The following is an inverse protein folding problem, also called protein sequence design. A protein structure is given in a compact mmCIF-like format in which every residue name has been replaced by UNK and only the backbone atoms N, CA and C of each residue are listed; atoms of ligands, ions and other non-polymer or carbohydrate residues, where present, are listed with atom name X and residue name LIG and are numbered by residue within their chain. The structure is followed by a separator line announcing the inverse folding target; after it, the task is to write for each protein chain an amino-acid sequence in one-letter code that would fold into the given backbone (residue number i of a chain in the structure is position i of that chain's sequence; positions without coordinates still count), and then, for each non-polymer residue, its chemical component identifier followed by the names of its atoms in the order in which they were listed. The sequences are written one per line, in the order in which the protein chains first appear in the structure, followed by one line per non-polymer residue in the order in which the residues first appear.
data_IF_413540603466
#
_entry.id   IF_413540603466
#
_cell.length_a   1.000
_cell.length_b   1.000
_cell.length_c   1.000
_cell.angle_alpha   90.00
_cell.angle_beta   90.00
_cell.angle_gamma   90.00
#
_symmetry.space_group_name_H-M   'P 1'
#
loop_
_entity.id
_entity.type
_entity.pdbx_description
1 polymer ?
#
# COMPACT_ATOMS: atom_id res chain seq x y z
N UNK A 1 -26.27 -8.55 7.76
CA UNK A 1 -25.63 -9.99 7.81
C UNK A 1 -24.26 -10.03 6.60
N UNK A 2 -23.32 -9.82 6.67
CA UNK A 2 -22.47 -9.96 5.14
C UNK A 2 -22.02 -12.21 5.49
N UNK A 3 -22.37 -12.76 4.79
CA UNK A 3 -22.03 -14.03 4.32
C UNK A 3 -20.93 -13.83 3.80
N UNK A 4 -19.75 -13.83 4.78
CA UNK A 4 -18.16 -13.92 4.36
C UNK A 4 -18.32 -15.53 3.56
N UNK A 5 -18.79 -15.91 2.24
CA UNK A 5 -18.35 -17.24 1.99
C UNK A 5 -16.62 -16.89 2.06
N UNK A 6 -15.87 -17.93 2.40
CA UNK A 6 -14.82 -17.71 2.94
C UNK A 6 -14.17 -18.57 1.75
N UNK A 7 -13.66 -17.82 0.74
CA UNK A 7 -13.02 -18.59 -0.59
C UNK A 7 -11.71 -18.71 0.27
N UNK A 8 -11.36 -20.37 0.13
CA UNK A 8 -10.29 -20.50 0.58
C UNK A 8 -9.33 -20.35 0.07
N UNK A 9 -8.45 -19.29 -0.36
CA UNK A 9 -7.10 -19.37 -0.23
C UNK A 9 -6.55 -21.02 0.90
N UNK A 10 -6.66 -21.60 0.31
CA UNK A 10 -5.71 -22.54 0.96
C UNK A 10 -4.46 -21.66 1.17
N UNK A 11 -3.53 -21.17 2.23
CA UNK A 11 -2.77 -20.63 2.22
C UNK A 11 -1.68 -22.29 2.24
N UNK A 12 -0.68 -21.86 1.14
CA UNK A 12 -0.17 -22.82 0.80
C UNK A 12 1.34 -22.54 2.31
N UNK A 13 0.54 -23.01 3.33
CA UNK A 13 1.70 -23.08 4.94
C UNK A 13 2.67 -23.42 4.12
N UNK A 14 3.76 -22.95 4.13
CA UNK A 14 5.37 -23.02 3.91
C UNK A 14 5.43 -24.62 4.61
N UNK A 15 5.93 -25.26 3.66
CA UNK A 15 6.01 -26.94 4.50
C UNK A 15 6.57 -26.22 5.52
N UNK A 16 7.81 -25.40 6.14
CA UNK A 16 8.51 -25.33 7.58
C UNK A 16 7.70 -24.12 8.55
N UNK A 17 6.32 -23.88 8.63
CA UNK A 17 6.03 -23.21 9.19
C UNK A 17 6.64 -21.50 9.36
N UNK A 18 7.18 -21.55 7.84
CA UNK A 18 8.14 -20.26 7.57
C UNK A 18 7.52 -18.99 8.20
N UNK A 19 7.50 -17.73 8.96
CA UNK A 19 7.14 -16.80 9.40
C UNK A 19 7.58 -15.58 8.48
N UNK A 20 6.96 -15.04 7.57
CA UNK A 20 7.41 -14.38 6.16
C UNK A 20 7.70 -12.78 6.73
N UNK A 21 8.47 -12.14 6.97
CA UNK A 21 8.65 -10.66 7.10
C UNK A 21 7.58 -9.83 6.84
N UNK A 22 7.88 -10.18 5.39
CA UNK A 22 6.99 -8.87 4.55
C UNK A 22 5.95 -9.49 3.38
N UNK A 23 4.45 -9.79 3.87
CA UNK A 23 3.60 -9.92 2.51
C UNK A 23 3.69 -8.62 1.90
N UNK A 24 3.35 -8.74 0.69
CA UNK A 24 2.71 -7.24 -0.17
C UNK A 24 1.65 -8.04 -0.86
N UNK A 25 0.51 -6.65 -0.93
CA UNK A 25 -0.70 -6.79 -1.36
C UNK A 25 -0.36 -5.70 -2.34
N UNK A 26 -0.56 -6.07 -3.39
CA UNK A 26 -0.60 -5.55 -4.73
C UNK A 26 -1.83 -5.07 -5.20
N UNK A 27 -2.88 -3.96 -4.68
CA UNK A 27 -3.82 -3.78 -5.33
C UNK A 27 -4.38 -3.60 -7.08
N UNK A 28 -4.63 -4.51 -7.56
CA UNK A 28 -5.04 -4.49 -9.24
C UNK A 28 -6.24 -4.64 -9.58
N UNK A 29 -6.33 -4.75 -10.45
CA UNK A 29 -7.65 -4.94 -11.37
C UNK A 29 -7.71 -5.88 -12.47
N UNK A 30 -8.76 -6.76 -12.76
CA UNK A 30 -8.86 -7.80 -13.61
C UNK A 30 -8.31 -7.77 -15.12
N UNK A 31 -8.68 -6.08 -15.84
CA UNK A 31 -7.78 -5.83 -16.74
C UNK A 31 -5.97 -5.40 -17.02
N UNK A 32 -5.81 -5.24 -15.41
CA UNK A 32 -4.37 -4.41 -15.50
C UNK A 32 -3.20 -5.56 -15.71
N UNK A 33 -3.23 -6.23 -16.52
CA UNK A 33 -2.18 -7.85 -16.95
C UNK A 33 -1.18 -7.24 -17.27
N UNK A 34 -0.64 -6.35 -18.16
CA UNK A 34 0.18 -5.71 -18.21
C UNK A 34 0.90 -5.16 -17.00
N UNK A 35 0.35 -4.54 -16.07
CA UNK A 35 0.91 -3.61 -14.68
C UNK A 35 1.61 -4.92 -14.17
N UNK A 36 0.69 -6.18 -14.02
CA UNK A 36 0.93 -7.13 -12.71
C UNK A 36 2.66 -8.26 -13.29
N UNK A 37 2.28 -8.52 -14.87
CA UNK A 37 3.61 -8.62 -15.24
C UNK A 37 4.74 -7.66 -15.58
N UNK A 38 4.49 -6.90 -15.57
CA UNK A 38 5.71 -5.40 -15.36
C UNK A 38 6.40 -5.85 -13.77
N UNK A 39 5.24 -6.12 -13.17
CA UNK A 39 5.65 -5.71 -11.40
C UNK A 39 6.09 -7.47 -11.52
N UNK A 40 6.13 -8.29 -11.93
CA UNK A 40 6.92 -9.33 -11.69
C UNK A 40 8.15 -9.65 -12.65
N UNK A 41 8.27 -8.68 -14.15
CA UNK A 41 9.60 -8.89 -14.46
C UNK A 41 9.98 -8.01 -13.64
N UNK A 42 9.71 -6.96 -12.70
CA UNK A 42 10.95 -5.81 -12.11
C UNK A 42 11.15 -6.11 -10.79
N UNK A 43 10.51 -5.57 -9.95
CA UNK A 43 10.85 -5.38 -8.51
C UNK A 43 10.26 -6.25 -7.41
N UNK A 44 9.47 -7.72 -7.99
CA UNK A 44 8.70 -8.39 -7.58
C UNK A 44 9.68 -9.90 -7.96
N UNK A 45 11.12 -9.62 -7.57
CA UNK A 45 11.47 -10.49 -7.72
C UNK A 45 11.50 -11.61 -6.78
N UNK A 46 11.84 -13.38 -6.80
CA UNK A 46 11.36 -14.02 -5.78
C UNK A 46 12.55 -13.61 -4.52
N UNK A 47 11.81 -13.92 -2.81
CA UNK A 47 12.81 -13.64 -1.76
C UNK A 47 12.06 -14.48 -0.78
N UNK A 48 12.95 -15.19 0.21
CA UNK A 48 11.98 -16.53 0.88
C UNK A 48 11.38 -15.82 1.63
N UNK A 49 11.77 -14.84 2.52
CA UNK A 49 11.02 -14.30 3.41
C UNK A 49 9.75 -13.29 3.18
N UNK A 50 9.40 -13.09 1.53
CA UNK A 50 8.83 -12.10 1.43
C UNK A 50 8.09 -13.05 0.32
N UNK A 51 6.46 -12.57 0.41
CA UNK A 51 5.46 -13.15 -0.69
C UNK A 51 4.37 -11.49 -0.84
N UNK A 52 4.50 -11.88 -2.62
CA UNK A 52 4.01 -10.95 -3.34
C UNK A 52 2.43 -11.33 -3.16
N UNK A 53 1.07 -11.17 -3.23
CA UNK A 53 0.14 -11.82 -3.84
C UNK A 53 -0.55 -10.17 -4.89
N UNK A 54 -1.33 -10.38 -5.84
CA UNK A 54 -1.91 -9.51 -6.53
C UNK A 54 -3.47 -9.52 -6.26
N UNK A 55 -4.43 -8.60 -5.44
CA UNK A 55 -5.64 -8.25 -4.85
C UNK A 55 -6.39 -8.20 -6.38
N UNK A 56 -6.98 -8.86 -7.06
CA UNK A 56 -8.30 -8.72 -7.60
C UNK A 56 -9.49 -9.23 -7.62
N UNK A 57 -10.39 -8.29 -7.97
CA UNK A 57 -11.86 -8.96 -8.03
C UNK A 57 -11.50 -10.49 -8.62
N UNK A 58 -12.86 -11.45 -8.17
CA UNK A 58 -12.77 -12.82 -8.44
C UNK A 58 -13.41 -12.60 -9.97
N UNK A 59 -12.53 -13.17 -11.05
CA UNK A 59 -12.96 -13.24 -12.33
C UNK A 59 -12.78 -14.64 -13.16
N UNK A 60 -13.11 -15.44 -14.03
CA UNK A 60 -12.83 -16.30 -14.68
C UNK A 60 -11.80 -16.17 -15.17
N UNK A 61 -11.57 -14.80 -16.27
CA UNK A 61 -10.91 -14.84 -17.10
C UNK A 61 -9.24 -14.76 -16.80
N UNK A 62 -9.15 -14.78 -15.42
CA UNK A 62 -7.76 -15.08 -14.56
C UNK A 62 -7.69 -16.21 -14.26
N UNK A 63 -8.09 -17.32 -14.63
CA UNK A 63 -7.89 -18.83 -14.15
C UNK A 63 -6.28 -19.00 -15.04
N UNK A 64 -6.27 -18.62 -15.99
CA UNK A 64 -5.09 -18.85 -17.31
C UNK A 64 -3.88 -18.08 -16.36
N UNK A 65 -4.24 -16.88 -16.09
CA UNK A 65 -2.88 -16.17 -15.32
C UNK A 65 -2.67 -17.28 -13.91
N UNK A 66 -3.57 -17.24 -13.68
CA UNK A 66 -3.07 -18.12 -11.99
C UNK A 66 -2.52 -19.25 -11.73
N UNK A 67 -3.24 -20.47 -12.83
CA UNK A 67 -2.77 -21.16 -13.30
C UNK A 67 -1.00 -21.09 -13.67
N UNK A 68 -0.25 -20.23 -14.17
CA UNK A 68 1.18 -19.82 -14.27
C UNK A 68 1.61 -19.57 -13.23
N UNK A 69 1.13 -18.19 -12.87
CA UNK A 69 1.69 -17.21 -11.71
C UNK A 69 1.58 -18.24 -9.83
N UNK A 70 0.32 -18.27 -9.57
CA UNK A 70 -0.48 -19.07 -8.63
C UNK A 70 0.05 -17.81 -7.36
N UNK A 71 -0.15 -16.57 -7.31
CA UNK A 71 0.36 -15.48 -6.93
C UNK A 71 -1.04 -14.16 -7.07
N UNK A 72 -2.62 -14.82 -7.47
CA UNK A 72 -3.16 -14.02 -7.24
C UNK A 72 -4.00 -14.41 -6.24
N UNK A 73 -4.45 -12.78 -5.61
CA UNK A 73 -5.38 -13.42 -4.44
C UNK A 73 -6.72 -12.58 -4.50
N UNK A 74 -7.76 -13.41 -5.19
CA UNK A 74 -9.61 -13.22 -5.94
C UNK A 74 -10.16 -12.70 -4.15
N UNK A 75 -10.99 -11.50 -4.50
CA UNK A 75 -12.01 -11.73 -3.29
C UNK A 75 -13.10 -11.23 -4.04
N UNK A 76 -14.05 -11.25 -3.32
CA UNK A 76 -15.80 -11.37 -3.92
C UNK A 76 -16.27 -9.93 -3.71
N UNK A 77 -15.60 -9.25 -4.55
CA UNK A 77 -15.66 -7.54 -4.33
C UNK A 77 -15.73 -7.29 -5.75
N UNK A 78 -16.66 -6.73 -5.94
CA UNK A 78 -16.97 -6.33 -7.28
C UNK A 78 -15.95 -4.90 -7.92
N UNK A 79 -15.44 -4.77 -9.06
CA UNK A 79 -14.04 -3.90 -9.38
C UNK A 79 -15.07 -2.33 -9.33
N UNK A 80 -14.47 -1.35 -8.92
CA UNK A 80 -14.52 0.02 -8.72
C UNK A 80 -13.79 0.60 -7.52
N UNK A 81 -13.80 2.06 -8.14
CA UNK A 81 -12.92 2.46 -7.18
C UNK A 81 -13.59 2.84 -5.50
N UNK A 82 -14.54 3.09 -5.45
CA UNK A 82 -15.91 3.39 -4.34
C UNK A 82 -15.54 1.93 -3.34
N UNK A 83 -15.73 0.40 -4.16
CA UNK A 83 -14.92 -0.37 -3.49
C UNK A 83 -13.85 -0.79 -3.28
N UNK A 84 -12.77 0.06 -3.68
CA UNK A 84 -11.35 -0.11 -3.36
C UNK A 84 -11.39 -0.57 -1.81
N UNK A 85 -12.35 0.53 -1.03
CA UNK A 85 -12.30 0.17 0.76
C UNK A 85 -12.25 -0.96 0.98
N UNK A 86 -13.42 -1.53 0.13
CA UNK A 86 -13.66 -3.00 0.52
C UNK A 86 -12.90 -4.12 -0.24
N UNK A 87 -12.30 -4.19 -0.97
CA UNK A 87 -11.26 -4.98 -1.64
C UNK A 87 -10.19 -5.04 -0.81
N UNK A 88 -9.53 -3.78 -0.25
CA UNK A 88 -8.94 -3.69 0.93
C UNK A 88 -8.86 -4.78 2.45
N UNK A 89 -10.04 -4.13 3.39
CA UNK A 89 -10.21 -5.29 3.79
C UNK A 89 -10.64 -6.76 4.06
N UNK A 90 -11.22 -6.69 2.87
CA UNK A 90 -11.47 -8.51 2.44
C UNK A 90 -9.92 -8.94 2.27
N UNK A 91 -9.22 -8.06 1.52
CA UNK A 91 -7.49 -8.68 1.21
C UNK A 91 -7.48 -8.96 2.60
N UNK A 92 -7.54 -8.35 3.70
CA UNK A 92 -6.58 -8.40 4.92
C UNK A 92 -7.35 -9.58 5.61
N UNK A 93 -8.59 -9.42 5.54
CA UNK A 93 -9.43 -10.66 5.97
C UNK A 93 -8.28 -12.25 5.47
N UNK A 94 -8.54 -12.03 4.11
CA UNK A 94 -8.35 -13.30 3.53
C UNK A 94 -6.56 -13.82 3.77
N UNK A 95 -6.02 -12.99 4.23
CA UNK A 95 -4.71 -12.97 4.34
C UNK A 95 -4.16 -13.24 6.11
N UNK A 96 -5.19 -12.91 6.79
CA UNK A 96 -4.96 -12.78 8.53
C UNK A 96 -4.82 -14.31 8.80
N UNK A 97 -4.70 -15.21 8.47
CA UNK A 97 -4.26 -16.35 8.74
C UNK A 97 -2.74 -17.15 8.55
N UNK A 98 -2.10 -16.03 7.15
CA UNK A 98 -0.63 -16.34 7.16
C UNK A 98 0.21 -15.64 8.09
N UNK A 99 0.97 -16.13 8.13
CA UNK A 99 2.25 -16.51 9.50
C UNK A 99 2.89 -15.37 8.93
N UNK A 100 3.16 -13.76 9.30
CA UNK A 100 3.88 -12.56 8.91
C UNK A 100 4.27 -11.74 10.11
N UNK A 101 5.02 -10.99 9.84
CA UNK A 101 5.81 -9.67 10.51
C UNK A 101 4.63 -8.35 10.25
N UNK A 102 4.82 -7.99 8.89
CA UNK A 102 4.30 -6.88 8.12
C UNK A 102 3.28 -6.96 6.73
N UNK A 103 2.74 -5.84 6.86
CA UNK A 103 1.85 -6.41 5.37
C UNK A 103 2.18 -4.64 4.73
N UNK A 104 2.80 -4.95 3.24
CA UNK A 104 3.10 -3.53 2.88
C UNK A 104 1.59 -3.34 1.66
N UNK A 105 0.93 -2.82 1.41
CA UNK A 105 -0.13 -2.29 0.94
C UNK A 105 0.29 -1.11 -0.15
N UNK A 106 0.23 -1.68 -1.88
CA UNK A 106 0.80 -0.88 -2.61
C UNK A 106 -0.09 -1.19 -3.71
N UNK A 107 -0.11 0.08 -4.60
CA UNK A 107 -1.19 0.04 -6.25
C UNK A 107 -0.22 -0.50 -7.31
N UNK A 108 -0.83 -1.16 -7.95
CA UNK A 108 -0.10 -1.88 -9.26
C UNK A 108 0.83 -0.82 -10.39
N UNK A 109 0.39 0.38 -10.13
CA UNK A 109 1.35 1.99 -10.67
C UNK A 109 1.91 2.23 -9.50
N UNK A 110 2.50 1.08 -8.51
CA UNK A 110 3.51 1.45 -7.54
C UNK A 110 4.45 0.81 -7.85
N UNK A 111 6.33 1.49 -7.64
CA UNK A 111 7.11 0.37 -7.47
C UNK A 111 7.80 0.37 -6.02
N UNK A 112 8.16 -0.81 -5.50
CA UNK A 112 9.05 -1.20 -4.46
C UNK A 112 10.69 -1.31 -4.36
N UNK A 113 11.37 -0.36 -3.82
CA UNK A 113 12.38 -0.98 -3.42
C UNK A 113 12.43 -2.26 -2.29
N UNK A 114 12.27 -3.13 -3.25
CA UNK A 114 12.51 -4.48 -2.11
C UNK A 114 13.80 -4.70 -0.89
N UNK A 115 15.02 -4.74 -1.44
CA UNK A 115 16.28 -4.69 -0.63
C UNK A 115 16.23 -3.77 0.95
N UNK A 116 15.54 -2.66 0.13
CA UNK A 116 15.62 -0.92 0.84
C UNK A 116 14.63 -1.41 2.02
N UNK A 117 13.41 -1.97 1.94
CA UNK A 117 12.08 -1.66 2.56
C UNK A 117 12.30 -3.30 3.91
N UNK A 118 12.76 -3.92 3.23
CA UNK A 118 13.04 -5.48 3.41
C UNK A 118 14.46 -4.74 5.02
N UNK A 119 14.99 -4.28 4.91
CA UNK A 119 16.61 -3.80 5.56
C UNK A 119 15.61 -2.85 6.49
N UNK A 120 14.80 -2.10 6.22
CA UNK A 120 14.41 -1.02 7.22
C UNK A 120 13.44 -2.01 8.21
N UNK A 121 12.76 -2.59 7.97
CA UNK A 121 11.78 -3.63 8.69
C UNK A 121 12.36 -4.22 9.74
N UNK A 122 13.71 -4.30 9.45
CA UNK A 122 14.72 -5.36 10.59
C UNK A 122 14.86 -4.69 11.60
N UNK A 123 14.29 -3.24 11.87
CA UNK A 123 15.00 -2.00 12.79
C UNK A 123 13.10 -1.20 12.80
N UNK A 124 12.50 -2.19 12.28
CA UNK A 124 10.95 -1.53 13.46
C UNK A 124 10.44 -1.98 13.93
N UNK A 125 9.43 -1.54 14.78
CA UNK A 125 8.53 -2.19 15.95
C UNK A 125 7.90 -3.57 14.91
N UNK A 126 7.83 -4.21 15.46
CA UNK A 126 6.76 -5.56 15.18
C UNK A 126 5.61 -5.51 15.38
N UNK A 127 5.29 -4.36 16.40
CA UNK A 127 3.78 -4.29 16.87
C UNK A 127 3.63 -3.25 16.38
N UNK A 128 1.84 -2.25 16.41
CA UNK A 128 1.30 -0.92 16.13
C UNK A 128 2.23 -0.25 15.54
N UNK A 129 2.43 -0.63 14.12
CA UNK A 129 3.39 -0.35 12.99
C UNK A 129 2.26 0.61 12.41
N UNK A 130 2.35 1.74 12.00
CA UNK A 130 1.92 2.19 10.68
C UNK A 130 2.78 3.68 9.73
N UNK A 131 3.53 2.76 8.96
CA UNK A 131 4.72 2.95 8.31
C UNK A 131 4.55 3.73 7.05
N UNK A 132 4.15 5.21 6.37
CA UNK A 132 4.13 5.44 5.36
C UNK A 132 4.97 7.22 4.83
N UNK A 133 3.76 7.54 3.61
CA UNK A 133 4.02 9.17 3.79
C UNK A 133 2.82 9.76 4.14
N UNK A 134 2.26 10.24 5.21
CA UNK A 134 1.32 11.04 6.34
C UNK A 134 1.01 12.30 5.72
N UNK A 135 -0.18 12.38 5.90
CA UNK A 135 -1.03 13.50 5.36
C UNK A 135 -1.90 14.12 6.21
N UNK A 136 -1.80 15.19 7.31
CA UNK A 136 -2.82 15.16 8.52
C UNK A 136 -3.66 16.61 8.26
N UNK A 137 -3.36 17.04 6.51
CA UNK A 137 -3.75 18.28 6.35
C UNK A 137 -4.61 18.18 5.20
N UNK A 138 -5.30 17.33 4.88
CA UNK A 138 -5.88 16.88 3.63
C UNK A 138 -7.51 17.43 3.64
N UNK A 139 -7.76 18.14 2.74
CA UNK A 139 -9.07 18.55 2.52
C UNK A 139 -10.26 17.05 1.66
N UNK A 140 -11.56 16.80 2.69
CA UNK A 140 -12.20 16.54 1.82
C UNK A 140 -12.73 16.27 0.62
N UNK A 141 -12.70 15.64 -0.24
CA UNK A 141 -12.77 15.93 -1.44
C UNK A 141 -14.53 15.80 -2.09
N UNK A 142 -14.83 16.90 -2.32
CA UNK A 142 -16.82 16.83 -2.61
C UNK A 142 -16.90 16.85 -3.95
N UNK A 143 -15.87 16.37 -4.80
CA UNK A 143 -16.37 16.56 -6.57
C UNK A 143 -15.67 15.36 -6.77
N UNK A 144 -16.20 15.19 -8.02
CA UNK A 144 -15.31 13.90 -9.26
C UNK A 144 -15.22 12.88 -8.64
N UNK A 145 -14.56 11.80 -8.90
CA UNK A 145 -14.45 9.97 -8.54
C UNK A 145 -14.07 9.61 -7.58
N UNK A 146 -13.64 10.80 -6.82
CA UNK A 146 -12.90 10.63 -5.31
C UNK A 146 -13.73 11.27 -4.46
N UNK A 147 -15.50 11.98 -4.93
CA UNK A 147 -16.04 12.29 -3.61
C UNK A 147 -16.36 11.33 -2.70
N UNK A 148 -16.67 12.50 -1.14
CA UNK A 148 -16.59 11.38 -0.19
C UNK A 148 -17.39 12.74 0.41
N UNK A 149 -19.05 11.36 0.04
CA UNK A 149 -20.13 11.70 0.70
C UNK A 149 -20.71 11.40 2.09
N UNK A 150 -20.17 9.98 2.11
CA UNK A 150 -20.39 9.50 3.77
C UNK A 150 -19.27 10.18 5.01
N UNK A 151 -18.19 11.05 4.85
CA UNK A 151 -17.40 11.36 5.82
C UNK A 151 -18.26 12.18 6.48
N UNK A 152 -17.98 12.13 7.59
CA UNK A 152 -18.56 12.93 9.05
C UNK A 152 -18.00 12.92 10.20
N UNK A 153 -16.76 12.77 9.77
CA UNK A 153 -15.92 12.52 11.40
C UNK A 153 -15.25 14.16 12.07
N UNK A 154 -14.82 14.93 10.63
CA UNK A 154 -14.39 16.13 11.07
C UNK A 154 -14.42 17.02 10.14
N UNK A 155 -13.92 18.29 9.69
CA UNK A 155 -14.32 19.43 8.36
C UNK A 155 -12.83 19.24 7.72
N UNK A 156 -11.99 18.08 8.29
CA UNK A 156 -10.84 17.98 6.93
C UNK A 156 -10.39 15.88 7.47
N UNK A 157 -9.52 15.12 6.74
CA UNK A 157 -9.09 13.73 6.79
C UNK A 157 -8.54 13.64 8.25
N UNK A 158 -8.89 13.09 9.10
CA UNK A 158 -8.28 12.09 10.00
C UNK A 158 -6.35 11.88 9.55
N UNK A 159 -5.91 12.04 10.23
CA UNK A 159 -3.86 11.85 9.49
C UNK A 159 -4.34 10.25 9.12
N UNK A 160 -3.68 9.98 7.88
CA UNK A 160 -3.43 8.58 7.03
C UNK A 160 -2.30 8.69 5.70
N UNK A 161 -1.97 7.65 5.91
CA UNK A 161 -0.55 7.23 5.01
C UNK A 161 -1.17 7.19 3.49
N UNK A 162 -0.74 8.31 2.61
CA UNK A 162 -1.43 8.17 1.27
C UNK A 162 -1.17 6.59 0.70
N UNK A 163 -2.13 6.78 -0.06
CA UNK A 163 -2.68 5.58 -0.73
C UNK A 163 -1.46 4.46 -1.70
N UNK A 164 -0.26 5.47 -2.43
CA UNK A 164 0.36 4.48 -3.30
C UNK A 164 1.13 3.60 -2.58
N UNK A 165 1.29 3.84 -1.45
CA UNK A 165 1.93 2.15 -0.27
C UNK A 165 2.01 2.98 0.80
N UNK A 166 1.65 1.72 1.79
CA UNK A 166 2.00 1.79 3.21
C UNK A 166 2.42 0.85 3.73
N UNK A 167 2.77 0.52 5.30
CA UNK A 167 3.10 -0.82 5.59
C UNK A 167 2.08 -0.58 7.47
N UNK A 168 1.82 -1.57 7.59
CA UNK A 168 1.22 -1.93 8.44
C UNK A 168 1.95 -3.40 9.58
N UNK A 169 1.90 -3.18 10.88
CA UNK A 169 2.16 -4.76 11.12
C UNK A 169 1.06 -5.52 11.29
N UNK A 170 1.51 -6.55 11.23
CA UNK A 170 0.33 -8.05 11.72
C UNK A 170 -0.83 -7.46 12.17
N UNK A 171 -0.39 -7.37 13.92
CA UNK A 171 -1.81 -6.96 14.69
C UNK A 171 -2.79 -5.62 14.69
N UNK A 172 -1.99 -4.62 13.41
CA UNK A 172 -2.85 -3.57 13.16
C UNK A 172 -4.08 -4.51 12.43
N UNK A 173 -3.35 -5.14 11.20
CA UNK A 173 -4.53 -6.00 10.41
C UNK A 173 -5.27 -6.78 11.19
N UNK A 174 -4.87 -7.53 12.02
CA UNK A 174 -6.13 -8.10 12.80
C UNK A 174 -6.92 -7.40 13.48
N UNK A 175 -6.50 -6.37 14.30
CA UNK A 175 -8.13 -5.68 14.68
C UNK A 175 -8.40 -5.24 13.56
N UNK A 176 -8.26 -4.45 12.36
CA UNK A 176 -8.78 -4.04 11.40
C UNK A 176 -10.03 -5.26 11.07
N UNK A 177 -9.73 -6.36 10.77
CA UNK A 177 -10.44 -7.68 10.29
C UNK A 177 -11.16 -7.68 11.58
N UNK A 178 -10.60 -7.75 12.54
CA UNK A 178 -11.66 -8.04 13.89
C UNK A 178 -12.88 -7.22 14.12
N UNK A 179 -12.61 -6.18 13.61
CA UNK A 179 -13.42 -4.91 14.08
C UNK A 179 -14.60 -4.49 12.82
N UNK A 180 -14.16 -5.03 11.21
CA UNK A 180 -14.70 -4.92 10.15
C UNK A 180 -16.13 -3.61 9.82
N UNK A 181 -16.97 -4.82 10.79
CA UNK A 181 -18.24 -5.14 11.00
C UNK A 181 -18.69 -3.33 11.87
N UNK A 182 -17.46 -2.49 12.07
CA UNK A 182 -18.31 -1.45 13.01
C UNK A 182 -17.21 -0.44 12.38
N UNK A 183 -16.40 -0.91 11.06
CA UNK A 183 -15.54 0.47 10.61
C UNK A 183 -16.72 1.12 9.97
N UNK A 184 -16.64 2.14 9.69
CA UNK A 184 -17.27 3.46 8.77
C UNK A 184 -16.32 3.02 7.46
N UNK A 185 -17.14 2.73 6.01
CA UNK A 185 -16.45 3.08 4.68
C UNK A 185 -16.58 4.01 4.32
N UNK A 186 -15.21 4.60 4.11
CA UNK A 186 -15.27 5.70 2.88
C UNK A 186 -14.83 5.31 1.66
N UNK A 187 -14.59 6.42 0.61
CA UNK A 187 -14.62 6.06 -0.57
C UNK A 187 -13.31 5.91 -0.84
N UNK A 188 -12.88 6.76 -0.38
CA UNK A 188 -11.08 6.70 -0.24
C UNK A 188 -10.66 5.69 0.35
N UNK A 189 -9.64 4.47 0.16
CA UNK A 189 -9.40 3.26 0.84
C UNK A 189 -8.36 3.97 2.02
N UNK A 190 -7.07 4.37 1.40
CA UNK A 190 -6.06 5.23 2.68
C UNK A 190 -6.87 5.80 3.51
N UNK A 191 -8.23 6.81 3.04
CA UNK A 191 -8.76 7.73 4.41
C UNK A 191 -8.84 7.01 5.48
N UNK A 192 -10.06 5.64 4.81
CA UNK A 192 -10.43 4.68 5.59
C UNK A 192 -9.56 4.11 6.43
N UNK A 193 -8.64 3.45 5.97
CA UNK A 193 -7.32 2.69 7.14
C UNK A 193 -6.78 3.95 8.04
N UNK A 194 -6.60 4.89 7.72
CA UNK A 194 -6.10 6.24 8.61
C UNK A 194 -7.31 6.80 9.91
N UNK A 195 -8.48 6.76 9.25
CA UNK A 195 -9.83 6.86 9.96
C UNK A 195 -9.42 5.99 11.25
N UNK A 196 -9.77 4.45 10.66
CA UNK A 196 -9.99 3.13 11.07
C UNK A 196 -8.52 2.65 12.38
N UNK A 197 -8.23 3.41 12.41
CA UNK A 197 -6.52 3.13 12.82
C UNK A 197 -6.14 5.23 14.12
N UNK A 198 -7.06 6.27 13.32
CA UNK A 198 -6.96 7.15 13.96
C UNK A 198 -6.74 7.13 15.97
N UNK A 199 -8.14 6.29 16.29
CA UNK A 199 -8.04 6.18 17.96
C UNK A 199 -7.12 5.43 18.57
N UNK A 200 -6.25 4.89 18.08
CA UNK A 200 -5.42 3.86 18.67
C UNK A 200 -4.11 4.41 18.65
N UNK A 201 -3.70 3.81 19.86
CA UNK A 201 -2.47 4.39 20.31
C UNK A 201 -1.46 3.49 19.89
N UNK A 202 -0.75 3.84 18.40
CA UNK A 202 0.26 3.07 18.08
C UNK A 202 1.37 4.25 17.17
N UNK A 203 2.56 3.39 17.02
CA UNK A 203 3.46 3.78 15.87
C UNK A 203 3.35 4.52 14.80
N UNK A 204 2.94 5.90 14.12
CA UNK A 204 3.15 6.31 13.34
C UNK A 204 4.23 6.95 12.80
N UNK A 205 4.58 6.47 11.72
CA UNK A 205 6.02 6.50 11.14
C UNK A 205 5.50 7.38 9.59
N UNK A 206 6.01 8.48 9.92
CA UNK A 206 5.86 9.69 8.59
C UNK A 206 7.44 8.85 7.73
N UNK A 207 7.59 8.65 6.19
CA UNK A 207 8.89 9.10 6.27
C UNK A 207 8.60 9.27 4.39
N UNK A 208 9.60 10.43 4.12
CA UNK A 208 9.62 10.84 2.60
C UNK A 208 10.33 9.82 1.85
N UNK A 209 10.49 8.65 2.03
CA UNK A 209 11.03 7.68 0.74
C UNK A 209 9.93 7.24 0.48
N UNK A 210 9.00 7.23 0.93
CA UNK A 210 7.37 7.04 0.31
C UNK A 210 6.78 8.01 -0.64
N UNK A 211 7.71 7.93 -1.77
CA UNK A 211 7.00 8.95 -2.92
C UNK A 211 5.57 8.59 -3.63
N UNK A 212 4.27 8.39 -2.65
CA UNK A 212 3.28 7.58 -2.52
C UNK A 212 1.90 9.06 -2.83
N UNK A 213 2.35 10.31 -3.20
CA UNK A 213 1.20 11.83 -4.06
C UNK A 213 0.78 11.07 -5.23
N UNK A 214 -0.28 11.87 -5.56
CA UNK A 214 -0.58 11.62 -6.83
C UNK A 214 0.16 12.41 -7.73
N UNK A 215 1.18 12.51 -7.73
CA UNK A 215 2.32 13.33 -8.34
C UNK A 215 4.30 12.53 -7.78
N UNK A 216 4.65 12.00 -8.32
CA UNK A 216 5.61 11.72 -8.24
C UNK A 216 6.35 12.66 -8.00
N UNK A 217 7.41 13.24 -6.69
CA UNK A 217 8.11 14.32 -6.41
C UNK A 217 9.28 13.84 -6.74
N UNK A 218 9.70 13.12 -8.02
CA UNK A 218 11.00 12.90 -8.47
C UNK A 218 11.36 11.80 -8.76
N UNK A 219 12.77 11.72 -8.94
CA UNK A 219 13.44 10.08 -8.70
C UNK A 219 14.45 10.87 -7.54
N UNK A 220 14.91 9.30 -6.78
CA UNK A 220 15.57 9.08 -5.55
C UNK A 220 16.05 7.52 -5.69
N UNK A 221 17.20 7.61 -5.47
CA UNK A 221 17.69 6.08 -5.19
C UNK A 221 17.17 5.19 -3.95
N UNK A 222 16.98 6.57 -2.91
CA UNK A 222 16.42 6.19 -1.74
C UNK A 222 15.37 5.93 -1.03
N UNK A 223 14.25 5.99 -2.17
CA UNK A 223 12.83 6.08 -2.04
C UNK A 223 12.32 4.31 -2.42
N UNK A 224 11.32 4.20 -1.13
CA UNK A 224 11.19 2.89 -0.69
C UNK A 224 9.45 2.57 -1.59
N UNK A 225 9.18 3.20 -1.76
CA UNK A 225 7.84 2.97 -2.90
C UNK A 225 7.48 4.29 -3.45
N UNK A 226 7.91 4.40 -4.93
CA UNK A 226 6.98 5.49 -5.92
C UNK A 226 6.18 5.19 -6.53
N UNK A 227 5.38 5.99 -6.40
CA UNK A 227 4.11 6.52 -7.18
C UNK A 227 4.03 7.87 -8.20
N UNK A 228 3.62 7.73 -8.88
CA UNK A 228 3.36 6.86 -10.24
C UNK A 228 4.03 6.30 -10.91
N UNK A 229 4.16 4.48 -10.97
CA UNK A 229 5.15 4.28 -12.38
C UNK A 229 4.28 3.60 -13.43
N UNK A 230 4.06 3.74 -15.19
CA UNK A 230 3.57 2.89 -16.21
C UNK A 230 4.79 1.44 -16.32
N UNK A 231 4.16 0.30 -16.19
CA UNK A 231 4.99 -0.50 -16.71
C UNK A 231 6.06 -0.06 -17.62
N UNK A 232 6.25 0.15 -18.60
CA UNK A 232 8.25 0.52 -19.11
C UNK A 232 8.62 1.61 -18.14
N UNK A 233 8.17 2.17 -17.69
CA UNK A 233 9.19 3.32 -16.23
C UNK A 233 9.48 2.29 -15.36
N UNK A 234 8.92 1.29 -15.34
CA UNK A 234 9.05 0.39 -13.98
C UNK A 234 10.24 -0.78 -14.36
N UNK A 235 9.90 -1.03 -15.89
CA UNK A 235 10.70 -1.88 -16.57
C UNK A 235 12.50 -1.30 -16.78
N UNK A 236 12.11 0.38 -16.77
CA UNK A 236 13.58 1.36 -17.37
C UNK A 236 14.39 1.25 -15.78
N UNK A 237 13.68 1.85 -14.33
CA UNK A 237 14.31 1.54 -13.66
C UNK A 237 14.58 0.34 -12.88
N UNK A 238 13.89 -0.95 -13.56
CA UNK A 238 14.47 -2.09 -13.09
C UNK A 238 15.88 -2.24 -13.76
N UNK A 239 16.06 -1.91 -15.15
CA UNK A 239 16.93 -2.29 -16.35
C UNK A 239 18.32 -1.53 -15.56
N UNK A 240 18.03 -0.36 -15.20
CA UNK A 240 19.12 0.50 -14.62
C UNK A 240 19.29 -0.14 -13.22
N UNK A 241 18.44 -0.32 -12.47
CA UNK A 241 19.01 -0.65 -11.11
C UNK A 241 20.06 -1.73 -10.92
N UNK A 242 19.53 -3.30 -11.87
CA UNK A 242 20.26 -4.13 -12.52
C UNK A 242 21.60 -3.95 -12.77
N UNK A 243 21.55 -2.91 -13.78
CA UNK A 243 23.47 -2.63 -13.89
C UNK A 243 24.54 -1.47 -13.05
N UNK A 244 23.28 -0.90 -12.65
CA UNK A 244 24.14 0.46 -11.64
C UNK A 244 24.26 0.24 -10.41
N UNK A 245 23.16 -0.45 -9.91
CA UNK A 245 22.48 -0.85 -9.13
C UNK A 245 21.53 0.65 -8.13
N UNK A 246 21.45 1.25 -8.95
CA UNK A 246 20.45 2.46 -8.49
C UNK A 246 19.15 2.53 -9.13
N UNK A 247 18.22 2.99 -9.17
CA UNK A 247 16.67 2.58 -9.88
C UNK A 247 17.19 4.36 -10.78
N UNK A 248 17.74 5.30 -10.40
CA UNK A 248 17.70 6.96 -11.00
C UNK A 248 18.90 6.85 -11.63
N UNK A 249 19.11 7.05 -12.88
CA UNK A 249 20.05 7.99 -13.76
C UNK A 249 20.42 9.39 -13.63
N UNK A 250 19.86 10.24 -13.51
CA UNK A 250 19.97 10.75 -11.79
C UNK A 250 18.85 11.38 -11.08
N UNK A 251 19.18 11.65 -10.25
CA UNK A 251 18.15 12.23 -9.13
C UNK A 251 17.55 13.13 -9.37
N UNK A 252 16.56 13.77 -9.38
CA UNK A 252 15.68 14.73 -9.52
C UNK A 252 14.47 15.16 -8.42
N UNK A 253 13.78 16.32 -8.56
CA UNK A 253 12.93 16.48 -7.04
C UNK A 253 12.08 17.52 -8.47
N UNK A 254 10.75 17.27 -8.39
CA UNK A 254 9.51 18.19 -8.75
C UNK A 254 9.08 18.78 -7.69
N UNK A 255 8.72 18.51 -6.65
CA UNK A 255 8.11 18.79 -5.54
C UNK A 255 8.92 18.88 -4.21
N UNK A 256 8.79 19.65 -3.42
CA UNK A 256 9.33 19.04 -1.82
C UNK A 256 8.40 18.39 -1.09
N UNK A 257 9.29 17.39 -0.98
CA UNK A 257 8.29 16.77 0.63
C UNK A 257 8.72 17.54 1.63
N UNK A 258 7.65 17.08 2.71
CA UNK A 258 7.41 17.99 3.99
C UNK A 258 7.97 16.56 4.94
N UNK A 259 8.43 17.00 6.33
CA UNK A 259 8.14 16.44 7.54
C UNK A 259 6.80 16.81 7.81
N UNK A 260 6.19 15.32 8.80
CA UNK A 260 5.33 15.03 9.38
C UNK A 260 5.47 15.61 11.42
N UNK A 261 5.10 17.14 11.38
CA UNK A 261 5.17 17.32 12.84
C UNK A 261 4.15 16.97 13.51
N UNK A 262 4.10 16.04 14.18
CA UNK A 262 3.43 15.38 15.42
C UNK A 262 3.42 16.17 16.33
N UNK A 263 3.78 17.00 16.69
CA UNK A 263 3.10 18.21 18.42
C UNK A 263 2.16 19.33 18.10
N UNK A 264 2.01 19.06 16.76
CA UNK A 264 1.31 20.07 16.26
C UNK A 264 -0.08 19.58 15.76
N UNK A 265 -1.10 20.53 16.06
CA UNK A 265 -2.46 19.95 15.00
C UNK A 265 -2.43 19.40 13.77
N UNK A 266 -2.94 18.55 13.50
CA UNK A 266 -2.47 18.13 11.87
C UNK A 266 -3.21 18.81 10.68
N UNK A 267 -4.06 20.06 10.84
CA UNK A 267 -3.78 20.84 10.27
C UNK A 267 -2.75 21.97 10.01
N UNK A 268 -1.87 21.84 10.52
CA UNK A 268 -0.44 22.41 10.68
C UNK A 268 0.92 21.39 10.31
N UNK A 269 0.61 19.94 10.43
CA UNK A 269 1.78 19.22 10.35
C UNK A 269 2.95 19.30 9.35
N UNK A 270 2.38 19.83 8.26
CA UNK A 270 2.67 19.22 6.90
C UNK A 270 3.24 20.36 5.91
N UNK A 271 3.59 21.48 6.47
CA UNK A 271 4.44 22.64 6.16
C UNK A 271 5.46 22.04 5.09
N UNK A 272 5.58 22.19 3.40
CA UNK A 272 6.46 22.71 2.46
C UNK A 272 7.43 23.01 2.63
N UNK A 273 8.54 23.74 2.48
CA UNK A 273 9.35 24.42 3.11
C UNK A 273 9.62 24.39 1.17
N UNK A 274 9.15 25.30 0.61
CA UNK A 274 9.23 25.98 -0.71
C UNK A 274 10.79 26.72 -0.98
N UNK A 275 11.78 27.18 0.35
CA UNK A 275 12.64 27.98 -0.12
C UNK A 275 13.59 27.29 -0.58
N UNK A 276 13.63 25.82 -0.26
CA UNK A 276 14.64 25.03 -0.85
C UNK A 276 14.20 23.99 -2.95
N UNK A 277 12.97 25.07 -3.11
CA UNK A 277 12.97 24.76 -4.50
C UNK A 277 13.40 25.72 -5.16
N UNK A 278 14.10 25.83 -6.55
CA UNK A 278 14.70 26.70 -7.22
C UNK A 278 13.72 26.96 -8.42
#
# INVERSE_FOLDING_TARGET
MFILHTITFKPNTSPNGLRLRLLVLVISAVKNRNRRDAIRETWAQPKEDVKILFVVSKDKSLNAENLVHNDMLEVDEEEGYRLLTRKVIASFASVRDINFDYLLKCDDDSFVNMPLIVNELEHMPKKRLYWGYFDGNAHIKKRGKFKETEWILCDRYLPYALGGGYVLSKDLIIYLVKNQDYLSMFASEDVSVGAWLSPLNITRKHDRRFDTEWYSRGCRNDYLVTHKRSPEMMRLHWSHNIQTGKMCDKEFKHIASYEYDWSVMPSKCCMRNLSLFP
#
